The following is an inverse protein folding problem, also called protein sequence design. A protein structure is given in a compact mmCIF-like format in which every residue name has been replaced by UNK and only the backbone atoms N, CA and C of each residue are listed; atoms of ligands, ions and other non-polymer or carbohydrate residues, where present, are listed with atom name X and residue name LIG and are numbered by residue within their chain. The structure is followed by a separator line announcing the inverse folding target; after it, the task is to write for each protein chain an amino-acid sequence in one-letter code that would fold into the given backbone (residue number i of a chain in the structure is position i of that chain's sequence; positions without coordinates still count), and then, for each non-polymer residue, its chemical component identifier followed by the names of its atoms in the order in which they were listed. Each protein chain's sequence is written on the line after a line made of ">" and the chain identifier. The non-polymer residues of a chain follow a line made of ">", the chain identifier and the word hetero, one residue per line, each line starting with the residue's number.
data_IF_607755904249
#
_entry.id   IF_607755904249
#
_cell.length_a   1.000
_cell.length_b   1.000
_cell.length_c   1.000
_cell.angle_alpha   90.00
_cell.angle_beta   90.00
_cell.angle_gamma   90.00
#
_symmetry.space_group_name_H-M   'P 1'
#
loop_
_entity.id
_entity.type
_entity.pdbx_description
1 polymer ?
#
# COMPACT_ATOMS: atom_id res chain seq x y z
N UNK A 1 1.10 -13.93 -14.89
CA UNK A 1 0.10 -14.28 -13.70
C UNK A 1 -0.74 -15.22 -13.51
N UNK A 2 -1.12 -15.76 -15.11
CA UNK A 2 -2.06 -17.48 -14.90
C UNK A 2 -1.53 -18.00 -14.16
N UNK A 3 -0.39 -18.73 -14.35
CA UNK A 3 0.36 -20.12 -13.46
C UNK A 3 -0.12 -19.51 -11.61
N UNK A 4 -0.31 -18.57 -11.38
CA UNK A 4 -0.59 -18.04 -9.64
C UNK A 4 -1.95 -18.25 -9.55
N UNK A 5 -3.45 -17.51 -10.51
CA UNK A 5 -4.04 -18.48 -10.66
C UNK A 5 -4.43 -19.92 -10.28
N UNK A 6 -3.61 -20.73 -10.86
CA UNK A 6 -3.70 -22.03 -11.28
C UNK A 6 -2.80 -22.95 -10.48
N UNK A 7 -2.02 -22.73 -9.34
CA UNK A 7 -1.49 -23.60 -8.88
C UNK A 7 -1.99 -24.38 -8.06
N UNK A 8 -1.07 -25.39 -7.64
CA UNK A 8 -2.05 -26.82 -7.42
C UNK A 8 -2.14 -26.67 -5.88
N UNK A 9 -1.36 -25.79 -4.93
CA UNK A 9 -1.19 -25.72 -3.80
C UNK A 9 -3.17 -24.68 -3.52
N UNK A 10 -3.31 -24.19 -4.11
CA UNK A 10 -5.10 -22.96 -3.85
C UNK A 10 -6.16 -23.29 -5.20
N UNK A 11 -5.46 -23.39 -6.18
CA UNK A 11 -5.96 -23.61 -7.48
C UNK A 11 -7.47 -24.13 -7.33
N UNK A 12 -7.67 -25.61 -6.71
CA UNK A 12 -8.54 -26.34 -6.77
C UNK A 12 -9.44 -25.78 -5.70
N UNK A 13 -9.50 -24.54 -4.54
CA UNK A 13 -10.56 -23.98 -3.89
C UNK A 13 -11.83 -22.95 -4.89
N UNK A 14 -11.44 -22.68 -5.78
CA UNK A 14 -12.20 -21.37 -6.18
C UNK A 14 -11.52 -20.98 -7.57
N UNK A 15 -12.12 -20.27 -8.22
CA UNK A 15 -11.90 -19.45 -9.96
C UNK A 15 -10.98 -18.09 -9.24
N UNK A 16 -9.98 -18.40 -8.81
CA UNK A 16 -9.40 -17.25 -7.93
C UNK A 16 -8.98 -16.22 -9.23
N UNK A 17 -9.20 -16.36 -10.43
CA UNK A 17 -9.19 -15.45 -10.93
C UNK A 17 -10.57 -14.06 -11.16
N UNK A 18 -11.48 -14.98 -11.34
CA UNK A 18 -12.71 -14.27 -11.05
C UNK A 18 -13.07 -13.96 -10.07
N UNK A 19 -12.54 -14.64 -9.06
CA UNK A 19 -12.77 -13.80 -7.77
C UNK A 19 -12.01 -12.55 -7.02
N UNK A 20 -10.84 -12.53 -7.40
CA UNK A 20 -10.09 -11.73 -7.31
C UNK A 20 -9.76 -9.96 -8.22
N UNK A 21 -10.32 -10.79 -9.18
CA UNK A 21 -10.43 -9.68 -10.12
C UNK A 21 -11.25 -8.14 -9.80
N UNK A 22 -12.19 -8.39 -8.71
CA UNK A 22 -12.81 -7.06 -8.20
C UNK A 22 -12.31 -6.67 -7.38
N UNK A 23 -11.77 -7.30 -6.97
CA UNK A 23 -10.19 -6.11 -5.62
C UNK A 23 -9.35 -5.76 -6.32
N UNK A 24 -8.60 -6.62 -7.27
CA UNK A 24 -7.64 -5.86 -7.94
C UNK A 24 -8.41 -4.66 -8.66
N UNK A 25 -9.09 -4.82 -9.41
CA UNK A 25 -9.55 -3.26 -10.42
C UNK A 25 -9.87 -2.26 -8.76
N UNK A 26 -10.59 -2.70 -7.65
CA UNK A 26 -10.71 -1.62 -6.98
C UNK A 26 -9.00 -1.05 -6.11
N UNK A 27 -8.24 -2.32 -5.89
CA UNK A 27 -7.03 -1.97 -5.60
C UNK A 27 -5.86 -0.80 -6.27
N UNK A 28 -6.20 -1.26 -7.88
CA UNK A 28 -5.82 -0.62 -9.11
C UNK A 28 -6.35 1.11 -8.96
N UNK A 29 -7.95 1.07 -8.71
CA UNK A 29 -8.41 2.73 -8.47
C UNK A 29 -8.08 3.57 -7.39
N UNK A 30 -8.07 3.02 -6.42
CA UNK A 30 -7.63 3.27 -4.67
C UNK A 30 -6.39 3.93 -4.95
N UNK A 31 -5.33 2.97 -5.47
CA UNK A 31 -4.30 3.22 -5.47
C UNK A 31 -3.71 4.48 -6.74
N UNK A 32 -4.36 4.74 -7.38
CA UNK A 32 -4.62 5.77 -8.29
C UNK A 32 -3.50 5.26 -9.94
N UNK A 33 -3.40 3.71 -9.87
CA UNK A 33 -2.49 3.24 -10.69
C UNK A 33 -3.17 3.86 -11.61
N UNK A 34 -1.59 4.72 -12.73
CA UNK A 34 -1.51 4.73 -14.19
C UNK A 34 0.16 4.77 -14.43
N UNK A 35 0.09 4.89 -15.95
CA UNK A 35 1.45 4.45 -16.85
C UNK A 35 2.61 5.34 -16.37
N UNK A 36 3.79 5.56 -16.29
CA UNK A 36 4.73 6.42 -16.28
C UNK A 36 3.99 6.95 -17.61
N UNK A 37 4.70 8.17 -17.83
CA UNK A 37 3.85 9.29 -19.38
C UNK A 37 5.25 8.86 -20.45
N UNK A 38 6.19 8.99 -19.78
CA UNK A 38 7.28 9.01 -20.29
C UNK A 38 8.04 8.14 -20.24
N UNK A 39 9.25 7.81 -21.51
CA UNK A 39 10.27 6.72 -21.04
C UNK A 39 11.82 7.66 -20.80
N UNK A 40 11.98 7.02 -20.33
CA UNK A 40 13.56 7.31 -19.80
C UNK A 40 14.47 6.86 -20.62
N UNK A 41 16.14 7.10 -20.36
CA UNK A 41 17.63 6.24 -21.45
C UNK A 41 17.51 4.85 -20.90
N UNK A 42 16.95 4.60 -19.56
CA UNK A 42 16.69 3.18 -19.16
C UNK A 42 16.02 2.35 -20.01
N UNK A 43 14.82 2.64 -19.84
CA UNK A 43 13.89 2.41 -20.63
C UNK A 43 13.76 2.11 -21.98
N UNK A 44 14.88 2.89 -22.63
CA UNK A 44 15.58 2.55 -24.20
C UNK A 44 16.40 1.50 -24.30
N UNK A 45 16.98 1.43 -22.89
CA UNK A 45 17.98 -0.12 -23.52
C UNK A 45 17.18 -0.92 -22.84
N UNK A 46 16.42 -0.80 -22.04
CA UNK A 46 15.18 -1.63 -21.81
C UNK A 46 14.59 -2.57 -22.73
N UNK A 47 14.39 -1.53 -23.73
CA UNK A 47 13.63 -2.07 -25.53
C UNK A 47 14.31 -2.74 -26.02
N UNK A 48 15.55 -2.13 -26.21
CA UNK A 48 16.61 -2.47 -27.01
C UNK A 48 16.73 -4.22 -26.71
N UNK A 49 17.18 -4.26 -25.17
CA UNK A 49 17.68 -5.79 -24.56
C UNK A 49 16.22 -6.24 -25.31
N UNK A 50 15.16 -6.14 -24.81
CA UNK A 50 13.98 -6.84 -25.35
C UNK A 50 13.77 -7.55 -26.42
N UNK A 51 14.25 -6.57 -27.31
CA UNK A 51 14.01 -6.70 -29.17
C UNK A 51 14.68 -7.93 -28.99
N UNK A 52 16.28 -7.34 -28.96
CA UNK A 52 17.40 -8.54 -28.97
C UNK A 52 17.19 -9.95 -28.86
N UNK A 53 16.22 -9.95 -27.34
CA UNK A 53 15.52 -11.28 -26.84
C UNK A 53 14.83 -11.79 -27.48
N UNK A 54 14.08 -11.34 -28.25
CA UNK A 54 12.62 -11.53 -29.10
C UNK A 54 11.48 -11.55 -28.13
N UNK A 55 11.52 -10.39 -27.21
CA UNK A 55 10.33 -10.28 -26.37
C UNK A 55 9.67 -8.70 -26.31
N UNK A 56 10.11 -7.93 -27.44
CA UNK A 56 9.45 -6.77 -27.32
C UNK A 56 8.29 -6.62 -27.17
N UNK A 57 7.55 -7.59 -27.72
CA UNK A 57 6.17 -7.34 -27.48
C UNK A 57 5.58 -7.47 -25.64
N UNK A 58 6.45 -8.11 -24.78
CA UNK A 58 6.56 -7.84 -23.02
C UNK A 58 6.59 -6.38 -22.49
N UNK A 59 7.32 -5.68 -23.56
CA UNK A 59 7.72 -4.43 -23.00
C UNK A 59 6.47 -3.34 -22.81
N UNK A 60 6.04 -2.88 -21.51
CA UNK A 60 5.34 -1.87 -21.22
C UNK A 60 6.16 -0.95 -20.27
N UNK A 61 5.56 0.08 -20.18
CA UNK A 61 5.54 1.38 -19.46
C UNK A 61 5.43 1.04 -18.13
N UNK A 62 5.84 1.10 -16.73
CA UNK A 62 5.45 0.40 -15.20
C UNK A 62 4.22 1.28 -14.30
N UNK A 63 3.74 0.87 -14.54
CA UNK A 63 2.13 0.92 -13.99
C UNK A 63 2.69 1.55 -12.14
N UNK A 64 2.53 2.73 -12.08
CA UNK A 64 2.54 2.96 -10.80
C UNK A 64 1.47 4.07 -10.23
N UNK A 65 1.59 4.41 -8.48
CA UNK A 65 0.58 5.33 -7.93
C UNK A 65 1.22 6.19 -7.71
N UNK A 66 0.92 6.99 -9.15
CA UNK A 66 2.03 8.93 -9.07
C UNK A 66 0.71 9.57 -9.78
N UNK A 67 0.40 10.57 -9.00
CA UNK A 67 -0.06 11.77 -10.11
C UNK A 67 0.89 12.57 -10.68
N UNK A 68 0.86 12.42 -12.15
CA UNK A 68 1.98 13.11 -12.88
C UNK A 68 1.35 14.74 -13.51
N UNK A 69 -0.04 14.78 -13.56
CA UNK A 69 -0.32 16.27 -13.70
C UNK A 69 0.48 16.88 -14.46
N UNK A 70 -0.03 18.50 -13.84
CA UNK A 70 1.68 19.72 -14.36
C UNK A 70 1.94 19.51 -12.80
N UNK A 71 3.70 19.06 -13.70
CA UNK A 71 4.84 19.39 -12.38
C UNK A 71 4.55 20.47 -11.54
N UNK A 72 4.33 20.36 -9.92
CA UNK A 72 4.77 21.04 -9.02
C UNK A 72 2.98 22.07 -9.29
N UNK A 73 2.10 21.92 -9.79
CA UNK A 73 0.77 21.89 -10.01
C UNK A 73 -0.13 21.51 -8.45
N UNK A 74 -0.96 21.88 -7.66
CA UNK A 74 -1.41 21.60 -6.84
C UNK A 74 -2.98 21.82 -7.32
N UNK A 75 -3.64 20.70 -7.30
CA UNK A 75 -5.39 20.35 -7.92
C UNK A 75 -6.27 19.48 -6.72
N UNK A 76 -7.19 20.05 -6.59
CA UNK A 76 -7.92 19.22 -6.02
C UNK A 76 -7.97 17.75 -6.10
N UNK A 77 -8.36 16.30 -5.05
CA UNK A 77 -8.19 15.36 -5.24
C UNK A 77 -8.67 14.45 -6.53
N UNK A 78 -7.56 13.87 -6.87
CA UNK A 78 -8.13 13.55 -8.57
C UNK A 78 -8.52 12.16 -8.73
N UNK A 79 -9.12 11.37 -7.38
CA UNK A 79 -9.23 10.17 -7.67
C UNK A 79 -10.55 9.53 -6.67
N UNK A 80 -11.09 10.21 -5.30
CA UNK A 80 -11.93 9.83 -4.55
C UNK A 80 -13.32 10.76 -4.99
N UNK A 81 -13.19 11.25 -6.07
CA UNK A 81 -14.49 12.02 -6.63
C UNK A 81 -14.35 13.69 -5.68
N UNK A 82 -12.90 14.10 -5.45
CA UNK A 82 -12.51 15.06 -4.57
C UNK A 82 -12.68 14.45 -2.91
N UNK A 83 -12.86 13.50 -2.60
CA UNK A 83 -13.32 13.39 -1.14
C UNK A 83 -11.42 13.20 -0.52
N UNK A 84 -10.88 12.65 -1.40
CA UNK A 84 -9.52 12.89 -0.53
C UNK A 84 -8.48 13.94 -0.17
N UNK A 85 -7.19 14.25 0.33
CA UNK A 85 -6.35 15.43 0.09
C UNK A 85 -5.81 15.83 -1.50
N UNK A 86 -5.64 17.43 -1.43
CA UNK A 86 -5.27 17.54 -2.84
C UNK A 86 -4.02 16.69 -3.40
N UNK A 87 -3.81 16.87 -4.51
CA UNK A 87 -2.30 15.91 -5.05
C UNK A 87 -1.48 17.33 -5.94
N UNK A 88 -0.21 17.19 -5.50
CA UNK A 88 0.68 18.10 -6.72
C UNK A 88 1.27 17.14 -7.61
N UNK A 89 1.25 17.62 -9.05
CA UNK A 89 2.22 16.91 -10.12
C UNK A 89 2.86 16.77 -9.68
N UNK A 90 3.86 15.55 -10.15
CA UNK A 90 4.83 15.29 -10.27
C UNK A 90 6.18 15.93 -10.44
N UNK A 91 6.99 16.05 -9.69
CA UNK A 91 8.47 17.22 -10.33
C UNK A 91 9.49 16.17 -10.48
N UNK A 92 9.37 15.08 -10.77
CA UNK A 92 10.74 13.98 -11.30
C UNK A 92 11.67 14.27 -10.20
N UNK A 93 11.43 14.49 -8.91
CA UNK A 93 12.70 14.85 -8.29
C UNK A 93 13.42 13.93 -7.62
N UNK A 94 12.84 12.65 -8.28
CA UNK A 94 14.26 11.19 -7.61
C UNK A 94 13.63 10.83 -6.23
N UNK A 95 12.55 11.25 -5.25
CA UNK A 95 12.47 11.02 -4.09
C UNK A 95 11.97 9.96 -3.49
N UNK A 96 11.51 8.98 -4.72
CA UNK A 96 10.43 8.12 -4.29
C UNK A 96 10.34 6.92 -3.13
N UNK A 97 12.05 6.61 -3.23
CA UNK A 97 12.65 5.97 -1.72
C UNK A 97 13.06 6.04 -0.71
N UNK A 98 12.94 7.49 -0.49
CA UNK A 98 12.78 8.17 0.82
C UNK A 98 11.51 8.89 0.94
N UNK A 99 10.42 8.74 0.37
CA UNK A 99 9.27 9.71 0.60
C UNK A 99 8.92 10.46 -0.68
N UNK A 100 8.04 10.58 -1.11
CA UNK A 100 7.63 11.87 -1.41
C UNK A 100 7.06 13.27 -1.23
N UNK A 101 7.74 14.46 -0.92
CA UNK A 101 8.02 15.52 0.11
C UNK A 101 6.64 16.24 -0.67
N UNK A 102 6.37 15.99 -1.65
CA UNK A 102 5.66 17.05 -2.64
C UNK A 102 4.13 16.85 -3.05
N UNK A 103 4.03 15.36 -2.57
CA UNK A 103 2.55 15.37 -2.66
C UNK A 103 2.15 14.41 -4.34
N UNK A 104 3.07 13.83 -4.92
CA UNK A 104 2.27 13.28 -6.16
C UNK A 104 2.42 11.94 -5.86
N UNK A 105 3.15 11.17 -4.46
CA UNK A 105 2.80 9.81 -4.75
C UNK A 105 1.49 9.34 -4.24
N UNK A 106 0.83 8.34 -4.11
CA UNK A 106 -0.24 8.30 -3.65
C UNK A 106 -0.34 7.17 -2.58
N UNK A 107 0.69 7.60 -1.70
CA UNK A 107 0.81 6.53 -0.38
C UNK A 107 -0.48 6.58 0.33
N UNK A 108 -0.47 5.28 1.12
CA UNK A 108 -1.60 5.19 1.74
C UNK A 108 -2.33 5.88 2.79
N UNK A 109 -1.29 6.92 3.46
CA UNK A 109 -1.61 8.05 4.36
C UNK A 109 -2.08 9.26 3.42
N UNK A 110 -2.44 8.91 2.05
CA UNK A 110 -2.94 10.16 1.58
C UNK A 110 -4.54 9.26 0.49
N UNK A 111 -4.43 8.10 0.79
CA UNK A 111 -5.97 6.81 0.22
C UNK A 111 -6.61 6.35 1.42
N UNK A 112 -6.39 5.11 1.53
CA UNK A 112 -6.85 4.19 2.53
C UNK A 112 -6.91 5.14 4.37
N UNK A 113 -5.74 5.12 4.46
CA UNK A 113 -5.50 5.35 5.51
C UNK A 113 -6.19 7.03 6.09
N UNK A 114 -6.11 8.12 5.12
CA UNK A 114 -6.56 9.45 4.78
C UNK A 114 -8.48 9.15 4.77
N UNK A 115 -8.92 8.51 4.04
CA UNK A 115 -10.70 8.36 3.94
C UNK A 115 -11.00 7.70 5.30
N UNK A 116 -10.20 6.62 5.96
CA UNK A 116 -9.98 5.92 6.85
C UNK A 116 -10.43 7.01 8.41
N UNK A 117 -9.67 7.74 8.81
CA UNK A 117 -9.19 8.76 9.96
C UNK A 117 -10.94 9.93 9.29
N UNK A 118 -10.79 10.13 8.34
CA UNK A 118 -12.18 11.13 7.99
C UNK A 118 -13.24 10.25 8.19
N UNK A 119 -13.52 9.09 8.20
CA UNK A 119 -14.52 8.49 8.62
C UNK A 119 -14.48 7.91 9.86
N UNK A 120 -13.76 8.54 11.04
CA UNK A 120 -13.80 8.26 12.20
C UNK A 120 -12.67 7.12 12.93
N UNK A 121 -12.11 6.32 12.09
CA UNK A 121 -10.82 5.91 12.60
C UNK A 121 -9.89 6.76 13.25
N UNK A 122 -9.55 5.88 14.20
CA UNK A 122 -8.17 6.50 14.77
C UNK A 122 -6.60 5.88 14.90
N UNK A 123 -5.84 6.58 14.22
CA UNK A 123 -4.70 6.21 13.90
C UNK A 123 -3.79 6.69 15.03
N UNK A 124 -3.42 5.47 16.35
CA UNK A 124 -2.26 5.58 17.12
C UNK A 124 -0.84 5.76 16.81
N UNK A 125 -0.19 6.67 16.21
CA UNK A 125 1.37 6.27 15.88
C UNK A 125 2.19 6.22 17.15
N UNK A 126 3.47 6.03 17.16
CA UNK A 126 4.35 5.24 17.81
C UNK A 126 4.10 4.22 18.82
N UNK A 127 2.82 3.63 18.66
CA UNK A 127 2.69 2.64 19.36
C UNK A 127 2.54 0.85 18.66
N UNK A 128 3.57 0.21 19.26
CA UNK A 128 3.50 -1.31 18.44
C UNK A 128 3.35 -2.25 19.48
N UNK A 129 2.27 -3.07 18.64
CA UNK A 129 1.64 -4.22 19.36
C UNK A 129 2.77 -4.91 19.90
N UNK A 130 2.94 -5.56 21.65
CA UNK A 130 4.11 -6.74 21.87
C UNK A 130 3.09 -8.05 22.27
N UNK A 131 2.59 -7.78 22.68
CA UNK A 131 1.39 -8.69 23.30
C UNK A 131 -0.30 -8.88 23.24
N UNK A 132 -0.79 -9.96 22.84
CA UNK A 132 -2.17 -9.87 22.80
C UNK A 132 -2.69 -11.10 23.84
N UNK A 133 -4.00 -10.92 24.56
CA UNK A 133 -4.57 -11.69 25.24
C UNK A 133 -5.47 -11.90 25.14
N UNK A 134 -6.89 -12.99 25.24
CA UNK A 134 -7.90 -12.83 24.92
C UNK A 134 -8.56 -12.76 26.44
N UNK A 135 -9.66 -12.01 26.06
CA UNK A 135 -10.22 -11.39 27.70
C UNK A 135 -11.16 -12.22 28.35
N UNK A 136 -11.18 -12.64 29.32
CA UNK A 136 -12.84 -13.27 29.86
C UNK A 136 -13.52 -13.08 29.81
N UNK A 137 -14.60 -13.49 28.94
CA UNK A 137 -16.16 -12.99 28.16
C UNK A 137 -15.71 -12.63 26.58
N UNK A 138 -14.20 -12.06 26.09
CA UNK A 138 -14.48 -12.37 24.27
C UNK A 138 -13.80 -11.08 24.74
N UNK A 139 -13.64 -10.66 23.58
CA UNK A 139 -12.39 -9.89 22.40
C UNK A 139 -11.00 -10.09 23.34
N UNK A 140 -10.37 -9.04 23.32
CA UNK A 140 -8.96 -8.90 23.36
C UNK A 140 -8.19 -7.55 23.63
N UNK A 141 -6.94 -7.89 24.55
CA UNK A 141 -6.03 -7.23 25.10
C UNK A 141 -5.45 -6.89 24.86
N UNK A 142 -4.83 -6.28 23.99
CA UNK A 142 -4.08 -5.42 23.10
C UNK A 142 -3.00 -4.16 23.95
N UNK A 143 -1.65 -4.74 24.05
CA UNK A 143 -0.61 -4.17 25.07
C UNK A 143 0.16 -3.74 23.72
N UNK A 144 0.66 -2.33 24.16
CA UNK A 144 1.64 -2.08 22.92
C UNK A 144 3.02 -0.66 23.66
N UNK A 145 3.81 -0.90 23.29
CA UNK A 145 4.90 0.16 23.43
C UNK A 145 5.57 1.12 22.43
N UNK A 146 6.02 1.77 23.52
CA UNK A 146 6.80 2.91 22.39
C UNK A 146 7.87 2.28 21.50
N UNK A 147 8.22 1.63 20.21
CA UNK A 147 9.39 1.54 19.30
C UNK A 147 10.57 1.84 19.40
N UNK A 148 11.35 1.82 19.79
CA UNK A 148 13.00 2.07 20.13
C UNK A 148 12.99 2.68 21.16
N UNK A 149 12.13 2.72 22.15
CA UNK A 149 12.35 2.96 23.08
C UNK A 149 13.10 1.95 24.28
N UNK A 150 14.31 2.30 24.97
CA UNK A 150 15.42 1.49 25.51
C UNK A 150 14.67 1.85 27.19
N UNK A 151 14.10 2.84 27.75
CA UNK A 151 14.36 3.28 28.79
C UNK A 151 12.26 3.87 29.04
N UNK A 152 11.70 4.02 29.52
CA UNK A 152 10.25 4.66 29.51
C UNK A 152 9.43 4.36 28.36
N UNK A 153 9.23 2.77 28.15
CA UNK A 153 8.48 2.50 26.79
C UNK A 153 7.28 3.16 26.78
N UNK A 154 6.57 3.84 27.71
CA UNK A 154 5.09 4.42 27.52
C UNK A 154 4.49 3.13 27.72
N UNK A 155 4.25 1.95 27.91
CA UNK A 155 3.10 0.69 28.09
C UNK A 155 2.13 1.41 27.79
N UNK A 156 1.31 1.20 26.96
CA UNK A 156 -0.48 1.02 26.89
C UNK A 156 -0.94 -0.52 26.34
N UNK A 157 -1.76 -0.66 27.58
CA UNK A 157 -3.28 -1.30 27.24
C UNK A 157 -4.63 -1.04 26.40
N UNK A 158 -5.09 -1.51 25.32
CA UNK A 158 -5.99 -1.75 24.74
C UNK A 158 -6.54 -2.35 25.01
N UNK A 159 -8.31 -2.40 24.70
CA UNK A 159 -9.37 -3.57 24.93
C UNK A 159 -9.78 -3.40 22.88
N UNK A 160 -10.43 -4.11 22.09
CA UNK A 160 -10.67 -4.62 21.43
C UNK A 160 -11.71 -5.84 21.52
N UNK A 161 -13.04 -5.67 20.67
CA UNK A 161 -13.57 -6.99 20.04
C UNK A 161 -13.13 -7.87 19.53
N UNK A 162 -12.77 -7.71 18.58
CA UNK A 162 -11.84 -7.77 17.06
C UNK A 162 -10.58 -7.46 16.87
N UNK A 163 -9.35 -8.62 16.88
CA UNK A 163 -7.97 -8.02 16.38
C UNK A 163 -8.10 -8.70 14.87
N UNK A 164 -7.30 -7.34 13.95
CA UNK A 164 -6.78 -7.79 12.52
C UNK A 164 -5.75 -7.92 12.64
N UNK A 165 -4.79 -8.33 12.11
CA UNK A 165 -3.27 -8.42 11.99
C UNK A 165 -2.73 -7.63 10.58
N UNK A 166 -2.02 -6.70 10.84
CA UNK A 166 -1.46 -6.10 9.63
C UNK A 166 -0.44 -5.54 9.82
N UNK A 167 0.56 -6.41 10.52
CA UNK A 167 2.19 -6.00 10.73
C UNK A 167 2.97 -5.99 10.08
N UNK A 168 2.57 -6.57 8.92
CA UNK A 168 3.56 -6.80 7.90
C UNK A 168 3.66 -8.69 7.97
N UNK A 169 4.80 -9.08 7.36
CA UNK A 169 5.11 -10.44 7.45
C UNK A 169 5.83 -10.72 8.53
N UNK A 170 6.57 -9.80 8.72
CA UNK A 170 7.50 -10.13 10.14
C UNK A 170 6.97 -9.72 11.43
N UNK A 171 6.32 -8.78 11.22
CA UNK A 171 5.76 -8.41 12.63
C UNK A 171 4.28 -9.38 12.70
N UNK A 172 3.34 -9.26 11.72
CA UNK A 172 2.43 -10.47 12.07
C UNK A 172 3.20 -12.05 12.77
N UNK A 173 3.64 -12.44 11.84
CA UNK A 173 4.59 -13.58 12.12
C UNK A 173 5.42 -13.76 13.68
N UNK A 174 5.63 -12.84 14.06
CA UNK A 174 6.16 -12.52 15.73
C UNK A 174 4.97 -12.44 16.72
N UNK A 175 3.93 -11.99 16.28
CA UNK A 175 2.92 -11.73 16.82
C UNK A 175 1.96 -13.20 17.47
N UNK A 176 2.15 -14.12 16.33
CA UNK A 176 1.64 -15.33 16.27
C UNK A 176 2.16 -16.57 17.11
N UNK A 177 3.44 -16.71 16.63
CA UNK A 177 4.69 -17.15 17.10
C UNK A 177 5.16 -17.39 18.90
#
# INVERSE_FOLDING_TARGET
>A
LAPFYTDPQWGHITDWKAELAPFYDQARRMLGVNEVPEDTPADEYMKDLAQRLGVADTYHRTPVGVYFGKAGERVPDPYFGGEGPDRVGCTHCGGCMVGCRFGAKNTLDRNYLYLAEKNGAKVHPDRQVTDLEPLPGGGWRVTTERPGAWVRRRRKVFTAEQVVLSAGVLGTVKLLL
#
